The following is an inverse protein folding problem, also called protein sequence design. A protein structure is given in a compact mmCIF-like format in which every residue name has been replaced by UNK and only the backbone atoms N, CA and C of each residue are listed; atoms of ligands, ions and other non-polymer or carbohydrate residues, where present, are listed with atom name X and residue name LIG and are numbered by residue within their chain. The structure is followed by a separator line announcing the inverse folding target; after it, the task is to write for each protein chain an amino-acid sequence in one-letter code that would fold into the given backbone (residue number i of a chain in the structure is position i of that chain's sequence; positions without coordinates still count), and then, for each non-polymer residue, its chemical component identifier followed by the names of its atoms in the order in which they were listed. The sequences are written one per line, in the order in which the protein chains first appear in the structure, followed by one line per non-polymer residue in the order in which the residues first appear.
data_IF_589762898482
#
_entry.id   IF_589762898482
#
_cell.length_a   1.000
_cell.length_b   1.000
_cell.length_c   1.000
_cell.angle_alpha   90.00
_cell.angle_beta   90.00
_cell.angle_gamma   90.00
#
_symmetry.space_group_name_H-M   'P 1'
#
loop_
_entity.id
_entity.type
_entity.pdbx_description
1 polymer ?
#
# COMPACT_ATOMS: atom_id res chain seq x y z
N UNK A 1 -10.43 -10.47 -12.21
CA UNK A 1 -10.86 -10.77 -11.05
C UNK A 1 -10.10 -10.72 -9.82
N UNK A 2 -10.56 -10.47 -8.76
CA UNK A 2 -9.76 -10.70 -7.47
C UNK A 2 -9.79 -12.05 -6.84
N UNK A 3 -10.22 -12.94 -7.52
CA UNK A 3 -9.88 -14.54 -7.11
C UNK A 3 -8.31 -14.79 -6.81
N UNK A 4 -7.69 -14.47 -7.67
CA UNK A 4 -6.48 -14.72 -7.26
C UNK A 4 -5.37 -14.16 -6.24
N UNK A 5 -6.15 -13.03 -5.44
CA UNK A 5 -5.65 -12.16 -4.88
C UNK A 5 -6.56 -12.46 -2.96
N UNK A 6 -7.58 -13.41 -3.30
CA UNK A 6 -8.43 -13.73 -2.04
C UNK A 6 -7.78 -14.12 -1.32
N UNK A 7 -6.59 -14.99 -1.27
CA UNK A 7 -5.65 -15.43 -0.01
C UNK A 7 -5.26 -14.63 0.52
N UNK A 8 -4.47 -13.78 0.28
CA UNK A 8 -3.96 -12.52 1.02
C UNK A 8 -4.70 -12.09 1.76
N UNK A 9 -6.14 -11.75 1.60
CA UNK A 9 -6.79 -10.69 2.07
C UNK A 9 -7.25 -11.39 3.71
N UNK A 10 -6.44 -13.03 3.74
CA UNK A 10 -7.01 -13.55 4.90
C UNK A 10 -5.36 -13.24 6.38
N UNK A 11 -4.35 -12.76 5.34
CA UNK A 11 -3.28 -12.45 6.07
C UNK A 11 -3.61 -11.64 6.93
N UNK A 12 -2.98 -11.39 7.70
CA UNK A 12 -3.35 -10.49 9.30
C UNK A 12 -2.69 -9.01 8.75
N UNK A 13 -1.42 -9.06 8.09
CA UNK A 13 -0.95 -7.93 7.51
C UNK A 13 -1.69 -7.02 6.57
N UNK A 14 -2.66 -7.79 5.85
CA UNK A 14 -3.10 -7.12 4.75
C UNK A 14 -5.26 -6.52 5.21
N UNK A 15 -4.76 -5.17 5.29
CA UNK A 15 -6.03 -4.56 5.14
C UNK A 15 -7.70 -4.80 4.41
N UNK A 16 -6.41 -4.24 3.16
CA UNK A 16 -7.41 -3.57 2.14
C UNK A 16 -6.79 -4.27 0.30
N UNK A 17 -8.20 -4.38 -0.23
CA UNK A 17 -7.77 -5.17 -1.70
C UNK A 17 -8.70 -4.56 -1.95
N UNK A 18 -8.14 -3.28 -2.88
CA UNK A 18 -8.84 -2.85 -4.40
C UNK A 18 -9.04 -4.21 -5.88
N UNK A 19 -10.00 -4.18 -5.83
CA UNK A 19 -10.40 -5.28 -6.89
C UNK A 19 -11.73 -4.18 -7.93
N UNK A 20 -12.60 -3.88 -7.86
CA UNK A 20 -13.91 -3.03 -8.35
C UNK A 20 -13.42 -1.86 -8.20
N UNK A 21 -13.45 -1.09 -8.81
CA UNK A 21 -13.48 0.20 -8.98
C UNK A 21 -14.38 1.27 -9.12
N UNK A 22 -15.22 1.09 -7.91
CA UNK A 22 -16.10 2.22 -7.28
C UNK A 22 -15.11 3.31 -6.94
N UNK A 23 -16.07 4.58 -7.17
CA UNK A 23 -15.12 5.66 -6.80
C UNK A 23 -15.54 6.11 -5.49
N UNK A 24 -16.86 5.43 -4.75
CA UNK A 24 -17.11 6.14 -3.20
C UNK A 24 -16.28 4.90 -2.62
N UNK A 25 -15.88 3.51 -3.07
CA UNK A 25 -14.79 2.60 -2.31
C UNK A 25 -13.12 2.99 -2.39
N UNK A 26 -13.00 4.21 -3.74
CA UNK A 26 -11.74 4.19 -3.92
C UNK A 26 -11.36 5.61 -2.76
N UNK A 27 -12.26 6.04 -2.60
CA UNK A 27 -12.47 7.46 -1.69
C UNK A 27 -12.66 7.20 -0.05
N UNK A 28 -13.09 6.28 0.22
CA UNK A 28 -13.31 5.94 1.92
C UNK A 28 -11.61 5.20 1.59
N UNK A 29 -11.56 4.41 1.32
CA UNK A 29 -9.96 3.80 1.55
C UNK A 29 -8.77 4.77 1.13
N UNK A 30 -8.79 6.31 0.51
CA UNK A 30 -8.01 7.31 0.76
C UNK A 30 -8.23 8.03 1.92
N UNK A 31 -9.29 7.82 2.47
CA UNK A 31 -9.56 9.09 3.87
C UNK A 31 -8.82 8.02 4.74
N UNK A 32 -9.47 6.83 4.64
CA UNK A 32 -8.81 5.84 5.85
C UNK A 32 -7.15 5.79 5.87
N UNK A 33 -6.44 5.51 4.97
CA UNK A 33 -5.52 5.68 4.51
C UNK A 33 -4.96 6.52 5.10
N UNK A 34 -5.45 7.88 4.90
CA UNK A 34 -4.78 9.36 5.34
C UNK A 34 -4.76 9.43 6.94
N UNK A 35 -5.88 8.85 7.25
CA UNK A 35 -5.89 8.71 8.73
C UNK A 35 -4.89 7.94 9.59
N UNK A 36 -4.95 6.94 9.19
CA UNK A 36 -3.88 5.40 9.46
C UNK A 36 -2.70 6.30 9.25
N UNK A 37 -2.17 7.09 8.10
CA UNK A 37 -1.03 7.73 8.27
C UNK A 37 -0.44 8.41 9.22
N UNK A 38 -1.40 9.66 9.70
CA UNK A 38 -1.46 10.39 10.38
C UNK A 38 -1.42 9.96 12.22
N UNK A 39 -1.96 8.71 12.35
CA UNK A 39 -2.17 7.97 13.36
C UNK A 39 -0.85 7.38 13.93
N UNK A 40 -0.39 6.76 12.90
CA UNK A 40 0.96 6.24 12.70
C UNK A 40 2.36 6.76 12.91
N UNK A 41 2.13 8.16 12.42
CA UNK A 41 3.00 9.63 12.48
C UNK A 41 3.36 10.07 13.54
N UNK A 42 1.88 10.37 14.29
CA UNK A 42 1.95 10.38 15.74
C UNK A 42 2.30 9.66 17.21
N UNK A 43 1.89 7.94 16.60
CA UNK A 43 2.51 7.28 17.38
C UNK A 43 4.12 7.11 17.38
N UNK A 44 4.59 6.98 16.67
CA UNK A 44 6.18 7.31 16.49
C UNK A 44 6.56 8.46 17.16
N UNK A 45 5.90 9.62 17.15
CA UNK A 45 6.92 11.14 17.24
C UNK A 45 6.38 10.72 18.64
N UNK A 46 5.53 10.18 19.53
CA UNK A 46 5.21 10.20 20.64
C UNK A 46 6.54 9.09 21.53
N UNK A 47 7.09 8.81 20.48
CA UNK A 47 7.78 7.61 21.36
C UNK A 47 8.83 7.79 21.02
N UNK A 48 9.04 8.73 20.71
CA UNK A 48 10.41 9.60 20.30
C UNK A 48 11.44 8.41 18.48
N UNK A 49 10.57 7.68 17.97
CA UNK A 49 11.09 7.38 17.17
C UNK A 49 11.13 7.63 15.36
N UNK A 50 11.74 7.53 14.56
CA UNK A 50 11.13 7.93 13.24
C UNK A 50 11.15 6.86 12.26
N UNK A 51 11.11 5.77 12.38
CA UNK A 51 11.01 5.07 11.73
C UNK A 51 10.57 3.47 12.15
N UNK A 52 9.28 3.06 11.39
CA UNK A 52 8.74 1.92 11.73
C UNK A 52 9.32 0.63 12.42
N UNK A 53 10.79 0.33 11.58
CA UNK A 53 11.54 -0.13 12.20
C UNK A 53 12.20 -0.35 13.79
N UNK A 54 12.47 1.04 14.11
CA UNK A 54 12.60 1.82 15.02
C UNK A 54 11.57 1.23 16.27
N UNK A 55 10.55 1.57 15.99
CA UNK A 55 9.21 1.11 16.77
C UNK A 55 9.28 -0.09 17.18
N UNK A 56 9.67 -1.55 15.93
CA UNK A 56 9.38 -2.76 16.35
C UNK A 56 10.54 -3.21 17.51
N UNK A 57 11.83 -2.33 17.20
CA UNK A 57 12.86 -2.51 18.23
C UNK A 57 12.49 -1.97 19.25
N UNK A 58 11.67 -0.92 19.71
CA UNK A 58 11.51 -0.72 21.03
C UNK A 58 10.22 -1.26 21.77
N UNK A 59 9.29 -1.72 20.62
CA UNK A 59 8.25 -2.29 21.44
C UNK A 59 8.82 -3.90 21.90
N UNK A 60 9.98 -4.43 21.07
CA UNK A 60 10.14 -5.62 21.19
C UNK A 60 11.55 -5.47 22.93
N UNK A 61 12.05 -4.34 22.97
CA UNK A 61 12.95 -4.09 24.22
C UNK A 61 12.17 -4.09 25.32
N UNK A 62 10.92 -2.90 25.05
CA UNK A 62 10.48 -3.13 26.28
C UNK A 62 9.69 -4.16 26.86
N UNK A 63 9.17 -5.00 25.62
CA UNK A 63 8.06 -5.83 26.09
C UNK A 63 6.49 -5.48 26.71
N UNK A 64 6.34 -4.32 26.53
CA UNK A 64 4.97 -3.90 27.39
C UNK A 64 4.25 -3.38 26.34
N UNK A 65 5.09 -2.33 25.39
CA UNK A 65 4.33 -2.41 24.18
C UNK A 65 3.59 -3.32 22.92
N UNK A 66 2.64 -3.02 22.43
CA UNK A 66 2.08 -4.25 21.19
C UNK A 66 2.63 -3.84 20.12
N UNK A 67 3.01 -4.24 19.36
CA UNK A 67 3.38 -3.77 18.28
C UNK A 67 2.54 -3.89 16.78
N UNK A 68 1.96 -2.88 16.79
CA UNK A 68 0.91 -2.82 16.13
C UNK A 68 1.10 -3.43 13.98
N UNK A 69 0.37 -3.75 13.44
CA UNK A 69 1.18 -4.48 12.30
C UNK A 69 1.66 -3.61 11.07
N UNK A 70 2.52 -4.15 10.41
CA UNK A 70 2.51 -3.49 8.66
C UNK A 70 1.19 -3.38 8.14
N UNK A 71 1.17 -2.30 7.33
CA UNK A 71 -0.24 -2.37 6.42
C UNK A 71 0.53 -2.68 4.95
N UNK A 72 -0.38 -3.58 4.41
CA UNK A 72 -0.05 -4.28 2.41
C UNK A 72 -1.22 -3.50 2.25
N UNK A 73 -0.88 -2.86 0.96
CA UNK A 73 -2.21 -2.08 -0.13
C UNK A 73 -1.89 -2.41 -0.93
N UNK A 74 -2.98 -3.52 -1.54
CA UNK A 74 -2.75 -4.16 -2.93
C UNK A 74 -3.49 -3.78 -3.75
N UNK A 75 -3.28 -3.52 -4.94
CA UNK A 75 -4.28 -2.68 -5.66
C UNK A 75 -4.08 -3.26 -6.95
N UNK A 76 -5.29 -4.64 -7.34
CA UNK A 76 -5.33 -5.58 -8.74
C UNK A 76 -5.68 -4.82 -9.90
N UNK A 77 -5.18 -4.96 -10.53
CA UNK A 77 -5.07 -4.40 -12.40
C UNK A 77 -4.82 -2.49 -11.76
N UNK A 78 -4.30 -1.83 -11.36
CA UNK A 78 -3.99 -0.79 -10.82
C UNK A 78 -4.11 0.13 -12.30
N UNK A 79 -3.78 -0.16 -13.53
CA UNK A 79 -4.14 0.69 -14.56
C UNK A 79 -5.80 1.24 -14.89
N UNK A 80 -6.59 0.46 -14.66
CA UNK A 80 -7.58 0.74 -14.29
C UNK A 80 -7.80 2.04 -13.39
N UNK A 81 -7.11 2.03 -12.41
CA UNK A 81 -7.48 3.54 -11.31
C UNK A 81 -6.45 4.18 -12.15
N UNK A 82 -5.20 4.73 -13.13
CA UNK A 82 -4.44 5.51 -13.56
C UNK A 82 -5.44 5.80 -14.60
N UNK A 83 -6.10 5.07 -15.42
CA UNK A 83 -7.46 5.85 -16.36
C UNK A 83 -8.20 6.63 -15.80
N UNK A 84 -8.99 5.90 -14.74
CA UNK A 84 -10.77 6.37 -14.55
C UNK A 84 -10.39 7.20 -13.33
N UNK A 85 -9.60 7.41 -12.31
CA UNK A 85 -9.33 8.18 -11.32
C UNK A 85 -7.39 8.45 -11.25
N UNK A 86 -7.03 9.18 -12.17
CA UNK A 86 -5.78 9.45 -12.00
C UNK A 86 -5.42 10.51 -10.69
N UNK A 87 -6.11 10.86 -9.80
CA UNK A 87 -5.88 11.63 -8.65
C UNK A 87 -6.19 11.53 -7.90
N UNK A 88 -6.68 9.97 -7.88
CA UNK A 88 -6.82 9.07 -6.95
C UNK A 88 -5.31 8.29 -7.13
N UNK A 89 -4.95 7.94 -8.00
CA UNK A 89 -3.57 7.23 -8.20
C UNK A 89 -2.44 7.97 -7.50
N UNK A 90 -2.58 9.02 -7.98
CA UNK A 90 -1.63 10.24 -8.17
C UNK A 90 -1.59 10.51 -6.12
N UNK A 91 -2.48 10.06 -5.34
CA UNK A 91 -3.05 10.52 -3.83
C UNK A 91 -2.01 9.28 -2.99
N UNK A 92 -2.62 8.15 -3.95
CA UNK A 92 -2.15 7.07 -3.06
C UNK A 92 -0.40 6.54 -3.42
N UNK A 93 0.27 7.22 -4.75
CA UNK A 93 1.40 6.92 -4.30
C UNK A 93 2.08 8.18 -3.34
N UNK A 94 1.57 9.17 -3.31
CA UNK A 94 2.27 10.23 -2.33
C UNK A 94 1.77 9.11 -0.71
N UNK A 95 1.04 8.64 -0.31
CA UNK A 95 0.86 8.10 0.63
C UNK A 95 1.38 6.81 0.37
N UNK A 96 1.66 5.98 -0.30
CA UNK A 96 2.51 5.09 -0.05
C UNK A 96 4.33 5.94 0.12
N UNK A 97 4.69 7.23 -0.60
CA UNK A 97 5.79 7.25 -0.43
C UNK A 97 6.24 8.00 1.18
N UNK A 98 5.30 8.39 1.70
CA UNK A 98 5.11 9.18 3.48
C UNK A 98 4.98 7.23 3.81
N UNK A 99 4.05 6.77 3.65
CA UNK A 99 4.31 5.67 4.71
C UNK A 99 5.19 4.38 4.47
N UNK A 100 5.87 4.88 3.56
CA UNK A 100 7.43 3.89 3.58
C UNK A 100 7.79 3.39 4.82
N UNK A 101 8.14 4.71 5.48
CA UNK A 101 9.04 5.04 6.73
C UNK A 101 7.89 4.16 8.31
N UNK A 102 6.61 4.54 7.64
CA UNK A 102 5.45 3.85 8.80
C UNK A 102 5.32 2.61 8.52
N UNK A 103 5.67 1.74 7.71
CA UNK A 103 4.95 0.51 7.74
C UNK A 103 4.21 0.49 7.04
N UNK A 104 3.63 1.45 6.28
CA UNK A 104 2.75 1.09 4.76
C UNK A 104 3.97 0.69 3.39
N UNK A 105 3.06 -0.12 2.72
CA UNK A 105 3.47 -0.85 1.49
C UNK A 105 2.49 -1.24 0.72
N UNK A 106 2.84 -0.54 -0.71
CA UNK A 106 1.66 -0.62 -2.10
C UNK A 106 2.77 -1.75 -2.65
N UNK A 107 1.60 -2.45 -3.22
CA UNK A 107 1.88 -3.52 -4.48
C UNK A 107 1.22 -3.19 -5.17
N UNK A 108 0.79 -2.96 -6.61
CA UNK A 108 0.22 -2.94 -7.69
C UNK A 108 0.50 -3.52 -8.79
N UNK A 109 -0.73 -4.65 -9.27
CA UNK A 109 -0.37 -6.22 -9.69
C UNK A 109 -1.28 -5.34 -11.07
N UNK A 110 -0.86 -5.88 -12.30
CA UNK A 110 -1.50 -5.80 -13.63
C UNK A 110 -1.07 -6.85 -14.16
N UNK A 111 -2.13 -7.36 -15.66
CA UNK A 111 -2.10 -8.34 -16.52
C UNK A 111 -1.06 -7.65 -17.97
N UNK A 112 -1.30 -6.41 -17.80
CA UNK A 112 -0.68 -6.07 -18.56
C UNK A 112 0.28 -4.52 -18.92
N UNK A 113 1.84 -5.18 -18.28
CA UNK A 113 2.40 -4.50 -18.06
C UNK A 113 2.70 -3.39 -18.98
N UNK A 114 2.74 -3.70 -20.35
CA UNK A 114 3.35 -2.81 -21.40
C UNK A 114 2.52 -1.19 -21.60
N UNK A 115 3.12 -0.22 -21.70
CA UNK A 115 2.77 1.07 -22.34
C UNK A 115 1.92 1.91 -21.15
N UNK A 116 1.63 1.59 -20.07
CA UNK A 116 0.86 2.27 -19.08
C UNK A 116 1.67 2.64 -17.62
N UNK A 117 2.55 2.31 -17.84
CA UNK A 117 3.08 3.18 -16.42
C UNK A 117 3.77 4.16 -16.56
N UNK A 118 3.68 5.22 -16.35
CA UNK A 118 4.53 6.61 -15.90
C UNK A 118 5.40 6.41 -15.51
N UNK A 119 6.25 7.37 -16.40
CA UNK A 119 8.13 7.49 -15.78
C UNK A 119 7.79 7.90 -14.10
N UNK A 120 6.64 8.81 -13.34
CA UNK A 120 6.51 8.63 -12.04
C UNK A 120 6.24 7.49 -11.12
N UNK A 121 5.32 6.71 -11.80
CA UNK A 121 5.05 5.66 -11.06
C UNK A 121 5.81 4.89 -10.80
N UNK A 122 6.79 4.66 -12.34
CA UNK A 122 8.07 3.87 -12.61
C UNK A 122 9.22 4.04 -11.49
N UNK A 123 9.54 5.74 -10.87
CA UNK A 123 10.35 6.54 -10.20
C UNK A 123 10.07 5.44 -8.68
N UNK A 124 8.89 5.69 -8.35
CA UNK A 124 8.34 5.34 -6.80
C UNK A 124 8.25 3.53 -7.02
N UNK A 125 8.32 2.88 -7.65
CA UNK A 125 8.67 1.36 -7.38
C UNK A 125 9.82 1.00 -7.06
N UNK A 126 10.20 0.45 -6.00
CA UNK A 126 11.30 -0.27 -5.46
C UNK A 126 11.09 -1.45 -6.34
N UNK A 127 10.69 -2.41 -6.53
CA UNK A 127 10.95 -3.71 -6.73
C UNK A 127 9.88 -4.21 -8.31
N UNK A 128 10.29 -4.51 -9.04
CA UNK A 128 9.08 -5.75 -9.83
C UNK A 128 9.49 -7.04 -9.72
N UNK A 129 7.94 -7.82 -9.59
CA UNK A 129 8.32 -8.68 -10.01
C UNK A 129 7.25 -9.49 -11.01
N UNK A 130 7.65 -9.66 -12.06
CA UNK A 130 7.19 -10.39 -13.10
C UNK A 130 6.93 -11.69 -13.54
N UNK A 131 5.80 -12.62 -13.22
CA UNK A 131 5.63 -13.83 -13.55
C UNK A 131 5.81 -13.95 -14.88
N UNK A 132 5.95 -15.38 -15.07
CA UNK A 132 6.02 -15.99 -16.58
C UNK A 132 4.40 -15.80 -17.26
N UNK A 133 4.02 -15.12 -18.35
CA UNK A 133 3.01 -14.79 -18.74
C UNK A 133 3.54 -15.50 -20.56
N UNK A 134 2.54 -16.92 -20.64
CA UNK A 134 2.24 -17.14 -21.86
C UNK A 134 2.01 -16.29 -22.84
N UNK A 135 2.04 -15.98 -23.85
CA UNK A 135 1.85 -15.19 -25.11
C UNK A 135 0.96 -16.70 -25.88
N UNK A 136 -0.36 -16.37 -26.01
CA UNK A 136 -1.18 -16.97 -26.25
C UNK A 136 -1.03 -16.73 -28.03
#
# INVERSE_FOLDING_TARGET
GSAGLGPLAQLPQTLSMLSNFDVSAVHRALEFLRADVRRRERDLLSLGVNSYRDYLRLCAASGEIPAYPELVIVVDEFRMLVESMPDAMNELMKIATIGRSLGLHLILATQRPQGSISQDIRANIASNICLRVSSG
#
